data_IF_727290311166
#
_entry.id   IF_727290311166
#
_cell.length_a   1.000
_cell.length_b   1.000
_cell.length_c   1.000
_cell.angle_alpha   90.00
_cell.angle_beta   90.00
_cell.angle_gamma   90.00
#
_symmetry.space_group_name_H-M   'P 1'
#
loop_
_entity.id
_entity.type
_entity.pdbx_description
1 polymer ?
#
# COMPACT_ATOMS: atom_id res chain seq x y z
N UNK A 1 -4.06 -45.90 -10.53
CA UNK A 1 -4.61 -44.13 -9.85
C UNK A 1 -3.14 -43.70 -9.97
N UNK A 2 -2.63 -42.34 -10.11
CA UNK A 2 -1.31 -42.06 -9.97
C UNK A 2 -1.21 -41.26 -8.86
N UNK A 3 0.16 -41.28 -9.10
CA UNK A 3 0.70 -40.46 -7.50
C UNK A 3 0.02 -38.70 -8.03
N UNK A 4 0.12 -38.16 -9.01
CA UNK A 4 -0.47 -37.07 -9.58
C UNK A 4 -1.83 -36.75 -8.91
N UNK A 5 -3.02 -38.24 -9.14
CA UNK A 5 -4.28 -37.62 -8.63
C UNK A 5 -4.56 -37.84 -7.19
N UNK A 6 -3.44 -38.77 -6.81
CA UNK A 6 -3.36 -38.76 -5.19
C UNK A 6 -3.20 -37.29 -4.31
N UNK A 7 -1.60 -36.55 -4.64
CA UNK A 7 -1.68 -35.23 -4.34
C UNK A 7 -2.94 -34.83 -4.76
N UNK A 8 -3.58 -34.44 -5.65
CA UNK A 8 -4.32 -33.41 -6.07
C UNK A 8 -5.51 -33.48 -5.26
N UNK A 9 -5.75 -34.71 -5.13
CA UNK A 9 -6.91 -34.90 -4.04
C UNK A 9 -6.48 -34.35 -2.31
N UNK A 10 -5.62 -34.35 -2.23
CA UNK A 10 -5.43 -34.35 -0.98
C UNK A 10 -5.35 -32.68 -0.72
N UNK A 11 -4.63 -31.91 -1.62
CA UNK A 11 -5.17 -30.60 -1.78
C UNK A 11 -5.76 -30.26 -1.55
N UNK A 12 -6.64 -30.64 -2.69
CA UNK A 12 -8.52 -30.04 -3.03
C UNK A 12 -9.02 -30.15 -1.44
N UNK A 13 -9.14 -31.55 -0.13
CA UNK A 13 -9.29 -31.70 0.75
C UNK A 13 -8.95 -30.80 1.66
N UNK A 14 -7.70 -30.24 1.50
CA UNK A 14 -7.25 -29.29 2.28
C UNK A 14 -7.08 -27.99 2.17
N UNK A 15 -7.38 -27.43 0.94
CA UNK A 15 -7.38 -25.86 0.76
C UNK A 15 -8.82 -25.91 -0.15
N UNK A 16 -9.75 -26.67 -0.42
CA UNK A 16 -10.37 -26.12 -1.14
C UNK A 16 -11.98 -25.56 -0.33
N UNK A 17 -11.68 -25.26 0.94
CA UNK A 17 -12.04 -23.80 1.65
C UNK A 17 -12.30 -22.57 0.49
N UNK A 18 -13.30 -21.60 0.76
CA UNK A 18 -13.85 -20.78 0.04
C UNK A 18 -12.69 -19.23 1.01
N UNK A 19 -12.36 -19.38 2.13
CA UNK A 19 -11.77 -18.26 2.88
C UNK A 19 -10.19 -18.86 2.83
N UNK A 20 -9.46 -19.91 2.68
CA UNK A 20 -7.98 -20.10 2.31
C UNK A 20 -8.17 -19.68 0.31
N UNK A 21 -9.16 -20.30 -0.41
CA UNK A 21 -8.96 -19.66 -1.94
C UNK A 21 -8.63 -18.05 -1.83
N UNK A 22 -9.55 -17.31 -1.43
CA UNK A 22 -9.28 -15.86 -1.53
C UNK A 22 -8.10 -15.63 -0.63
N UNK A 23 -7.37 -16.17 0.36
CA UNK A 23 -6.07 -15.69 1.09
C UNK A 23 -5.12 -16.09 -0.42
N UNK A 24 -5.46 -17.06 -0.96
CA UNK A 24 -4.65 -17.42 -1.80
C UNK A 24 -4.23 -16.59 -3.21
N UNK A 25 -5.20 -16.23 -3.78
CA UNK A 25 -5.48 -15.65 -4.57
C UNK A 25 -5.22 -14.03 -4.26
N UNK A 26 -5.43 -13.75 -3.30
CA UNK A 26 -4.72 -12.42 -3.05
C UNK A 26 -3.55 -12.70 -2.38
N UNK A 27 -2.93 -13.36 -2.10
CA UNK A 27 -0.84 -13.50 -1.98
C UNK A 27 -0.45 -13.89 -3.13
N UNK A 28 -0.98 -14.27 -4.04
CA UNK A 28 -0.62 -15.27 -5.81
C UNK A 28 -0.75 -13.78 -6.30
N UNK A 29 -1.50 -12.87 -6.57
CA UNK A 29 -1.78 -11.71 -7.15
C UNK A 29 -0.48 -11.06 -6.40
N UNK A 30 -0.37 -10.92 -5.30
CA UNK A 30 0.82 -9.70 -4.59
C UNK A 30 2.23 -10.47 -5.19
N UNK A 31 2.55 -11.90 -5.28
CA UNK A 31 3.39 -12.44 -5.68
C UNK A 31 4.01 -12.13 -7.22
N UNK A 32 4.98 -11.56 -7.47
CA UNK A 32 5.11 -11.13 -8.98
C UNK A 32 6.06 -12.54 -9.81
N UNK A 33 6.41 -13.32 -8.92
CA UNK A 33 6.53 -14.82 -10.16
C UNK A 33 5.07 -15.51 -10.02
N UNK A 34 3.92 -15.03 -9.51
CA UNK A 34 2.56 -15.84 -10.03
C UNK A 34 1.38 -14.95 -10.82
N UNK A 35 1.51 -13.61 -10.25
CA UNK A 35 0.71 -12.54 -10.70
C UNK A 35 -0.81 -13.49 -10.74
N UNK A 36 -1.40 -13.57 -11.85
CA UNK A 36 -2.63 -14.00 -12.15
C UNK A 36 -2.88 -15.64 -12.22
N UNK A 37 -1.81 -16.10 -12.87
CA UNK A 37 -1.29 -17.64 -13.35
C UNK A 37 -2.34 -19.14 -12.69
N UNK A 38 -2.34 -17.98 -11.14
CA UNK A 38 -3.06 -19.63 -9.91
C UNK A 38 -4.37 -18.83 -9.96
N UNK A 39 -4.69 -17.92 -10.22
CA UNK A 39 -6.00 -17.16 -10.17
C UNK A 39 -7.21 -17.29 -10.91
N UNK A 40 -8.56 -17.49 -10.57
CA UNK A 40 -9.54 -17.60 -11.38
C UNK A 40 -10.10 -16.59 -12.58
N UNK A 41 -10.09 -16.35 -13.63
CA UNK A 41 -10.32 -15.23 -14.23
C UNK A 41 -11.27 -14.29 -14.15
N UNK A 42 -12.32 -15.35 -13.56
CA UNK A 42 -13.62 -13.99 -12.80
C UNK A 42 -13.15 -13.67 -11.28
N UNK A 43 -12.01 -13.61 -10.76
CA UNK A 43 -11.72 -13.77 -9.40
C UNK A 43 -10.61 -12.34 -9.57
N UNK A 44 -9.93 -12.70 -10.42
CA UNK A 44 -9.17 -11.21 -10.85
C UNK A 44 -9.51 -10.00 -10.55
N UNK A 45 -10.19 -9.64 -11.57
CA UNK A 45 -11.57 -8.12 -11.26
C UNK A 45 -11.59 -7.94 -10.25
N UNK A 46 -12.11 -9.25 -9.11
CA UNK A 46 -12.70 -8.67 -8.04
C UNK A 46 -11.37 -8.53 -6.40
N UNK A 47 -10.15 -9.44 -6.82
CA UNK A 47 -8.97 -9.43 -6.06
C UNK A 47 -8.06 -7.61 -6.63
N UNK A 48 -8.51 -7.28 -7.94
CA UNK A 48 -7.92 -5.85 -8.02
C UNK A 48 -8.72 -5.40 -7.70
N UNK A 49 -9.82 -5.37 -7.26
CA UNK A 49 -10.95 -4.18 -7.02
C UNK A 49 -10.56 -3.73 -5.64
N UNK A 50 -10.64 -4.94 -5.06
CA UNK A 50 -10.40 -4.89 -3.56
C UNK A 50 -9.10 -4.60 -2.73
N UNK A 51 -7.88 -4.70 -3.52
CA UNK A 51 -6.97 -4.28 -3.30
C UNK A 51 -6.37 -3.10 -3.80
N UNK A 52 -7.38 -2.20 -4.53
CA UNK A 52 -7.16 -0.83 -4.69
C UNK A 52 -7.99 0.09 -3.45
N UNK A 53 -8.92 -0.64 -3.19
CA UNK A 53 -9.75 0.09 -1.99
C UNK A 53 -8.66 -0.45 -0.89
N UNK A 54 -8.06 -1.14 -0.36
CA UNK A 54 -7.45 -1.37 1.09
C UNK A 54 -6.10 -0.56 1.02
N UNK A 55 -5.61 -0.61 -0.37
CA UNK A 55 -4.40 0.57 -0.47
C UNK A 55 -4.83 1.81 -0.10
N UNK A 56 -5.90 2.18 -1.30
CA UNK A 56 -6.23 3.49 -0.56
C UNK A 56 -6.94 3.68 0.77
N UNK A 57 -7.62 2.81 1.39
CA UNK A 57 -7.85 3.15 2.88
C UNK A 57 -7.06 3.32 3.73
N UNK A 58 -5.51 2.31 3.33
CA UNK A 58 -4.50 2.47 4.20
C UNK A 58 -3.79 3.71 4.37
N UNK A 59 -3.58 4.19 3.00
CA UNK A 59 -3.54 5.81 2.44
C UNK A 59 -3.86 6.56 3.12
N UNK A 60 -5.06 6.69 3.15
CA UNK A 60 -5.83 7.52 4.19
C UNK A 60 -5.70 7.52 5.47
N UNK A 61 -5.69 6.26 5.99
CA UNK A 61 -5.48 5.87 7.66
C UNK A 61 -3.91 6.63 7.67
N UNK A 62 -2.96 6.45 7.21
CA UNK A 62 -1.71 6.85 7.46
C UNK A 62 -1.52 8.34 7.28
N UNK A 63 -2.40 8.85 6.46
CA UNK A 63 -2.36 10.57 6.43
C UNK A 63 -3.35 10.84 7.41
N UNK A 64 -4.07 10.57 8.28
CA UNK A 64 -5.29 10.68 9.19
C UNK A 64 -4.34 10.90 10.39
N UNK A 65 -3.20 9.86 10.55
CA UNK A 65 -2.41 9.69 11.37
C UNK A 65 -1.58 10.77 11.84
N UNK A 66 -0.73 10.93 10.55
CA UNK A 66 0.44 12.16 10.53
C UNK A 66 -0.09 13.55 11.34
N UNK A 67 -1.17 13.52 9.90
CA UNK A 67 -2.22 15.12 10.27
C UNK A 67 -2.04 15.21 12.19
N UNK A 68 -3.23 14.08 12.12
CA UNK A 68 -3.23 14.17 14.38
C UNK A 68 -1.87 14.07 15.00
N UNK A 69 -1.06 13.14 14.63
CA UNK A 69 0.61 14.05 15.34
C UNK A 69 0.71 15.18 15.06
N UNK A 70 0.67 15.53 14.03
CA UNK A 70 1.12 17.20 13.80
C UNK A 70 0.71 18.14 14.56
N UNK A 71 -0.70 17.99 14.45
CA UNK A 71 -1.38 19.11 15.31
C UNK A 71 -1.18 19.03 17.25
N UNK A 72 -0.53 17.71 17.71
CA UNK A 72 0.18 17.97 19.33
C UNK A 72 0.73 18.29 19.52
N UNK A 73 1.66 19.32 18.11
CA UNK A 73 3.07 19.92 18.23
C UNK A 73 2.33 21.76 17.65
N UNK A 74 1.73 21.82 18.98
CA UNK A 74 1.62 23.63 19.57
C UNK A 74 2.72 23.25 19.95
N UNK A 75 3.80 25.00 19.06
CA UNK A 75 4.90 25.59 19.48
C UNK A 75 4.02 26.65 20.57
N UNK A 76 4.40 26.40 22.35
CA UNK A 76 4.54 27.42 23.29
C UNK A 76 5.10 28.55 22.38
N UNK A 77 4.77 29.72 22.87
CA UNK A 77 5.38 30.85 22.26
C UNK A 77 6.70 30.63 23.33
N UNK A 78 8.01 30.91 22.48
CA UNK A 78 9.12 31.40 23.71
C UNK A 78 9.54 32.36 23.11
N UNK A 79 9.31 33.21 24.46
CA UNK A 79 10.01 34.71 24.40
C UNK A 79 11.44 35.38 23.88
N UNK A 80 11.44 36.35 23.00
CA UNK A 80 12.70 36.50 22.61
C UNK A 80 13.80 36.58 23.12
N UNK A 81 15.25 36.37 22.13
CA UNK A 81 16.62 37.55 22.56
C UNK A 81 17.31 36.91 21.28
N UNK A 82 17.93 37.65 20.48
CA UNK A 82 18.46 36.89 19.22
C UNK A 82 20.63 37.23 19.92
N UNK A 83 20.97 35.99 19.50
CA UNK A 83 22.68 36.04 18.80
C UNK A 83 22.66 34.97 18.20
N UNK A 84 23.81 35.37 16.98
CA UNK A 84 24.88 34.60 16.43
C UNK A 84 24.04 33.65 15.36
N UNK A 85 25.49 34.25 14.30
CA UNK A 85 25.52 33.90 12.74
C UNK A 85 25.84 32.46 12.89
N UNK A 86 25.18 31.51 12.52
CA UNK A 86 25.50 30.13 11.66
C UNK A 86 24.45 29.42 10.71
N UNK A 87 24.71 29.70 9.62
CA UNK A 87 23.97 29.38 8.70
C UNK A 87 24.11 27.86 8.60
N UNK A 88 23.27 26.86 9.64
CA UNK A 88 22.69 25.90 9.51
C UNK A 88 22.26 25.37 8.30
N UNK A 89 22.60 25.41 7.17
CA UNK A 89 22.20 24.52 5.82
C UNK A 89 21.66 23.50 6.93
N UNK A 90 19.95 23.96 6.97
CA UNK A 90 18.90 22.61 7.70
C UNK A 90 18.66 21.30 6.40
N UNK A 91 19.07 19.94 6.87
CA UNK A 91 19.00 18.92 5.70
C UNK A 91 17.01 19.56 5.39
N UNK A 92 16.40 20.29 5.90
CA UNK A 92 15.51 20.99 4.88
C UNK A 92 15.30 21.71 3.86
N UNK A 93 16.24 21.52 3.47
CA UNK A 93 16.23 22.69 2.58
C UNK A 93 16.80 21.57 0.83
N UNK A 94 16.92 20.62 1.11
CA UNK A 94 17.20 19.20 0.15
C UNK A 94 16.01 18.99 -0.19
N UNK A 95 14.76 19.12 0.50
CA UNK A 95 13.45 18.67 0.39
C UNK A 95 12.56 20.43 -0.29
N UNK A 96 13.07 21.09 -0.47
CA UNK A 96 12.26 22.82 -1.03
C UNK A 96 11.49 22.74 -2.23
N UNK A 97 12.39 21.79 -3.13
CA UNK A 97 11.85 21.93 -4.29
C UNK A 97 11.09 20.84 -5.43
N UNK A 98 10.25 20.28 -4.63
CA UNK A 98 9.06 19.30 -5.00
C UNK A 98 7.88 20.43 -4.48
N UNK A 99 7.74 20.90 -5.44
CA UNK A 99 6.10 21.60 -5.43
C UNK A 99 4.99 21.16 -4.71
N UNK A 100 4.47 22.00 -4.00
CA UNK A 100 2.86 21.24 -3.00
C UNK A 100 2.32 20.60 -4.85
N UNK A 101 2.51 19.01 -4.29
CA UNK A 101 1.35 17.91 -4.78
C UNK A 101 0.76 18.20 -3.53
N UNK A 102 -0.26 18.87 -2.79
CA UNK A 102 -1.36 18.65 -1.68
C UNK A 102 -2.25 17.09 -3.25
N UNK A 103 -1.90 16.05 -2.30
CA UNK A 103 -2.16 15.20 -3.28
C UNK A 103 -3.40 14.30 -2.86
N UNK A 104 -4.09 15.32 -4.12
CA UNK A 104 -5.59 15.33 -4.26
C UNK A 104 -5.98 13.57 -4.39
N UNK A 105 -7.50 13.14 -3.95
CA UNK A 105 -7.58 11.80 -4.00
C UNK A 105 -7.53 10.90 -5.36
N UNK A 106 -7.33 12.36 -6.15
CA UNK A 106 -6.98 11.98 -7.77
C UNK A 106 -5.92 11.20 -8.13
N UNK A 107 -4.71 11.81 -7.42
CA UNK A 107 -2.98 11.69 -7.25
C UNK A 107 -2.99 9.49 -6.82
N UNK A 108 -3.74 10.06 -5.53
CA UNK A 108 -3.87 8.76 -4.56
C UNK A 108 -4.19 7.00 -5.58
N UNK A 109 -5.12 7.38 -6.81
CA UNK A 109 -5.62 6.31 -7.63
C UNK A 109 -4.86 6.05 -8.66
N UNK A 110 -4.36 7.21 -9.09
CA UNK A 110 -3.04 6.73 -10.05
C UNK A 110 -1.81 6.58 -9.64
N UNK A 111 -1.37 6.68 -8.47
CA UNK A 111 -0.58 6.27 -7.74
C UNK A 111 -0.48 4.65 -7.47
N UNK A 112 -2.10 3.96 -7.05
CA UNK A 112 -2.45 2.66 -6.46
C UNK A 112 -2.07 1.64 -8.23
N UNK A 113 -3.18 2.24 -9.55
CA UNK A 113 -2.97 1.63 -10.33
C UNK A 113 -1.61 1.51 -11.17
N UNK A 114 -0.53 2.70 -10.87
CA UNK A 114 0.36 2.36 -11.00
C UNK A 114 1.48 1.38 -10.33
N UNK A 115 1.59 1.02 -9.43
CA UNK A 115 2.04 0.16 -8.20
C UNK A 115 1.18 -1.30 -8.72
N UNK A 116 -0.05 -1.28 -8.78
CA UNK A 116 -0.77 -2.51 -8.97
C UNK A 116 -0.19 -3.01 -10.87
N UNK A 117 0.11 -2.33 -11.24
CA UNK A 117 0.58 -2.37 -13.18
C UNK A 117 2.09 -3.06 -13.15
N UNK A 118 2.68 -2.51 -12.00
CA UNK A 118 4.21 -3.68 -11.78
C UNK A 118 3.91 -4.62 -11.44
N UNK A 119 3.27 -4.99 -10.51
CA UNK A 119 3.00 -6.42 -10.23
C UNK A 119 2.35 -7.76 -11.15
N UNK A 120 1.62 -6.89 -12.32
CA UNK A 120 0.56 -7.38 -13.43
C UNK A 120 1.68 -8.18 -14.08
#
# INVERSE_FOLDING_TARGET
>A
MSIKTKVLVYLNDKYNDPSIQELLDVASFLDPRFKTQYITADNITNIKTRLKTEMLESARRTHNQETRSRIETTPRPQSAQPFGEKVKKSIGSFFKTAVVSSTSPMQLEDVAEAELKVTS
#
